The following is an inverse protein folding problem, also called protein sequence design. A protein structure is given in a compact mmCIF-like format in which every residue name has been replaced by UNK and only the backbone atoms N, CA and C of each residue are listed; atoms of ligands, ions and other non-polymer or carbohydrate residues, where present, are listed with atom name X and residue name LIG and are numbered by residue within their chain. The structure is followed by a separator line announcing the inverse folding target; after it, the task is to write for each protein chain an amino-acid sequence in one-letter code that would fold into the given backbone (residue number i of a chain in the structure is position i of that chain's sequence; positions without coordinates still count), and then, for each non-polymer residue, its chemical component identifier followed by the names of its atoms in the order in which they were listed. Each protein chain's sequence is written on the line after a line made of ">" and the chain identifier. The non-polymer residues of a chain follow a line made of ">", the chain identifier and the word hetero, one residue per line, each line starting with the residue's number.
data_IF_879311484792
#
_entry.id   IF_879311484792
#
_cell.length_a   1.000
_cell.length_b   1.000
_cell.length_c   1.000
_cell.angle_alpha   90.00
_cell.angle_beta   90.00
_cell.angle_gamma   90.00
#
_symmetry.space_group_name_H-M   'P 1'
#
loop_
_entity.id
_entity.type
_entity.pdbx_description
1 polymer ?
#
# COMPACT_ATOMS: atom_id res chain seq x y z
N UNK A 1 -27.10 1.80 -24.03
CA UNK A 1 -26.11 1.11 -22.71
C UNK A 1 -25.37 0.37 -23.37
N UNK A 2 -24.15 0.76 -22.92
CA UNK A 2 -22.91 -0.05 -23.27
C UNK A 2 -23.23 -1.82 -22.50
N UNK A 3 -22.43 -2.98 -22.73
CA UNK A 3 -22.42 -3.74 -22.18
C UNK A 3 -22.15 -3.55 -20.79
N UNK A 4 -21.00 -2.55 -21.03
CA UNK A 4 -20.21 -2.11 -19.58
C UNK A 4 -20.93 -1.62 -18.42
N UNK A 5 -22.35 -0.74 -18.75
CA UNK A 5 -23.02 -0.04 -18.13
C UNK A 5 -24.12 -1.29 -17.13
N UNK A 6 -24.75 -2.38 -18.29
CA UNK A 6 -25.47 -3.20 -17.66
C UNK A 6 -24.42 -4.17 -16.81
N UNK A 7 -23.13 -4.24 -16.75
CA UNK A 7 -22.26 -4.96 -15.88
C UNK A 7 -22.57 -4.05 -14.23
N UNK A 8 -22.09 -2.87 -14.62
CA UNK A 8 -22.00 -1.97 -13.46
C UNK A 8 -23.46 -1.81 -12.58
N UNK A 9 -24.30 -1.59 -13.65
CA UNK A 9 -26.11 -1.73 -13.12
C UNK A 9 -26.07 -3.05 -11.96
N UNK A 10 -25.95 -4.12 -12.95
CA UNK A 10 -26.10 -5.60 -11.80
C UNK A 10 -24.98 -5.77 -10.83
N UNK A 11 -23.74 -5.00 -10.77
CA UNK A 11 -23.48 -5.09 -9.53
C UNK A 11 -23.75 -4.08 -8.57
N UNK A 12 -24.45 -3.21 -8.64
CA UNK A 12 -25.02 -1.84 -7.99
C UNK A 12 -26.56 -2.29 -7.82
N UNK A 13 -27.13 -3.53 -8.26
CA UNK A 13 -28.58 -3.35 -8.19
C UNK A 13 -28.84 -4.42 -7.44
N UNK A 14 -28.24 -5.37 -7.74
CA UNK A 14 -27.84 -6.91 -7.25
C UNK A 14 -27.05 -7.34 -5.47
N UNK A 15 -26.05 -6.40 -5.61
CA UNK A 15 -25.23 -6.66 -4.49
C UNK A 15 -25.29 -4.99 -4.15
N UNK A 16 -26.00 -5.04 -3.10
CA UNK A 16 -26.07 -3.34 -1.99
C UNK A 16 -24.53 -3.23 -1.53
N UNK A 17 -23.59 -3.37 -2.60
CA UNK A 17 -22.25 -2.89 -2.66
C UNK A 17 -22.24 -1.24 -2.75
N UNK A 18 -22.33 -0.74 -1.73
CA UNK A 18 -21.86 1.11 -1.84
C UNK A 18 -20.37 0.96 -2.42
N UNK A 19 -20.83 1.54 -3.53
CA UNK A 19 -19.48 2.02 -4.31
C UNK A 19 -18.44 2.64 -3.28
N UNK A 20 -18.83 3.25 -2.65
CA UNK A 20 -18.22 3.84 -1.32
C UNK A 20 -17.33 2.81 -0.64
N UNK A 21 -17.77 1.95 -0.25
CA UNK A 21 -17.34 0.74 0.31
C UNK A 21 -16.05 -0.12 -0.18
N UNK A 22 -16.55 -0.15 -1.50
CA UNK A 22 -15.71 -0.78 -2.20
C UNK A 22 -14.17 -0.25 -2.63
N UNK A 23 -14.57 1.28 -2.77
CA UNK A 23 -13.34 2.17 -2.91
C UNK A 23 -12.68 2.13 -1.54
N UNK A 24 -12.85 2.42 -0.26
CA UNK A 24 -12.49 2.25 1.08
C UNK A 24 -11.65 0.78 0.97
N UNK A 25 -12.87 0.00 0.57
CA UNK A 25 -11.57 -1.83 0.45
C UNK A 25 -10.29 -1.29 -0.31
N UNK A 26 -10.39 -1.15 -1.45
CA UNK A 26 -9.19 -0.71 -2.81
C UNK A 26 -8.46 -0.23 -2.32
N UNK A 27 -8.93 0.89 -1.54
CA UNK A 27 -7.54 2.26 -0.68
C UNK A 27 -7.08 1.23 0.27
N UNK A 28 -7.51 0.87 1.19
CA UNK A 28 -6.37 -0.35 2.35
C UNK A 28 -5.62 -1.51 1.52
N UNK A 29 -6.48 -2.28 0.88
CA UNK A 29 -5.59 -3.15 -0.12
C UNK A 29 -4.21 -2.44 -0.66
N UNK A 30 -4.39 -1.10 -0.95
CA UNK A 30 -3.32 -0.40 -1.68
C UNK A 30 -1.81 -0.72 -0.87
N UNK A 31 -2.23 0.16 0.17
CA UNK A 31 -1.86 0.17 1.42
C UNK A 31 -1.35 -0.88 1.71
N UNK A 32 -2.09 -1.88 2.27
CA UNK A 32 -1.50 -2.72 2.25
C UNK A 32 -0.38 -3.76 1.65
N UNK A 33 -0.52 -3.84 0.27
CA UNK A 33 0.55 -3.80 -0.87
C UNK A 33 1.40 -2.97 -0.96
N UNK A 34 1.68 -1.71 -0.50
CA UNK A 34 2.48 -0.75 0.10
C UNK A 34 3.50 -1.24 1.14
N UNK A 35 3.06 -1.36 2.12
CA UNK A 35 3.83 -2.55 3.13
C UNK A 35 4.60 -2.99 2.80
N UNK A 36 3.82 -4.18 2.49
CA UNK A 36 4.79 -5.49 1.46
C UNK A 36 6.29 -4.63 0.69
N UNK A 37 5.41 -3.65 -0.48
CA UNK A 37 6.60 -3.00 -1.14
C UNK A 37 8.13 -2.16 -0.21
N UNK A 38 7.54 -1.36 0.54
CA UNK A 38 8.14 -1.12 2.00
C UNK A 38 9.56 -2.54 3.06
N UNK A 39 8.38 -3.35 2.97
CA UNK A 39 9.46 -4.54 3.49
C UNK A 39 10.41 -4.86 2.18
N UNK A 40 10.24 -4.52 1.21
CA UNK A 40 10.93 -5.27 0.31
C UNK A 40 12.45 -4.05 -0.11
N UNK A 41 12.17 -2.65 -0.14
CA UNK A 41 12.93 -1.93 -0.06
C UNK A 41 13.83 -2.01 1.22
N UNK A 42 13.26 -1.79 2.12
CA UNK A 42 14.57 -2.37 3.44
C UNK A 42 15.24 -3.38 2.89
N UNK A 43 14.65 -4.71 2.08
CA UNK A 43 15.24 -5.91 1.98
C UNK A 43 16.91 -5.61 0.82
N UNK A 44 16.62 -4.68 -0.13
CA UNK A 44 17.19 -4.10 -1.03
C UNK A 44 18.16 -3.41 -0.65
N UNK A 45 18.00 -2.30 0.42
CA UNK A 45 19.22 -1.61 0.80
C UNK A 45 20.02 -2.65 1.60
N UNK A 46 18.91 -3.52 2.40
CA UNK A 46 20.23 -4.31 3.10
C UNK A 46 21.45 -5.06 2.29
N UNK A 47 20.70 -5.54 1.03
CA UNK A 47 21.74 -5.97 0.07
C UNK A 47 22.56 -5.34 -0.55
N UNK A 48 22.34 -3.97 -0.70
CA UNK A 48 23.08 -3.13 -1.35
C UNK A 48 24.52 -2.46 -0.27
N UNK A 49 23.94 -2.76 1.24
CA UNK A 49 24.87 -2.13 2.29
C UNK A 49 26.24 -3.01 1.99
N UNK A 50 26.23 -4.45 1.81
CA UNK A 50 26.93 -5.74 1.51
C UNK A 50 27.83 -5.49 0.80
N UNK A 51 27.37 -4.97 -0.34
CA UNK A 51 28.75 -4.25 -1.56
C UNK A 51 29.12 -3.08 -1.80
N UNK A 52 28.24 -1.83 -1.07
CA UNK A 52 28.93 -0.87 -0.82
C UNK A 52 29.39 -0.35 0.82
N UNK A 53 30.50 -0.62 0.64
CA UNK A 53 30.92 -0.25 2.09
C UNK A 53 31.72 1.65 1.88
N UNK A 54 30.90 2.06 2.50
CA UNK A 54 30.90 3.88 2.47
C UNK A 54 30.31 4.04 3.14
N UNK A 55 30.33 5.53 3.85
CA UNK A 55 29.76 6.02 4.90
C UNK A 55 27.99 6.58 4.67
N UNK A 56 27.81 6.36 3.26
CA UNK A 56 26.21 6.57 3.37
C UNK A 56 24.98 5.09 3.13
N UNK A 57 25.75 4.28 4.06
CA UNK A 57 25.36 2.66 4.07
C UNK A 57 24.48 3.45 5.36
N UNK A 58 24.51 3.38 6.21
CA UNK A 58 23.92 4.34 7.51
C UNK A 58 22.71 4.88 7.60
N UNK A 59 22.94 6.24 6.52
CA UNK A 59 21.49 6.69 6.42
C UNK A 59 20.65 6.31 6.04
N UNK A 60 21.02 5.46 4.61
CA UNK A 60 20.17 4.46 4.09
C UNK A 60 19.20 3.69 4.44
N UNK A 61 19.74 3.23 5.80
CA UNK A 61 18.66 1.69 5.81
C UNK A 61 17.95 2.41 7.29
N UNK A 62 18.10 3.46 7.38
CA UNK A 62 17.32 4.22 8.61
C UNK A 62 16.79 4.97 7.86
N UNK A 63 16.35 5.26 6.32
CA UNK A 63 15.79 5.79 5.79
C UNK A 63 14.57 5.00 5.56
N UNK A 64 14.87 3.57 4.98
CA UNK A 64 14.28 2.78 4.69
C UNK A 64 13.57 1.89 5.58
N UNK A 65 13.97 1.66 7.17
CA UNK A 65 13.22 1.69 8.43
C UNK A 65 12.08 2.68 8.30
N UNK A 66 12.57 3.96 8.48
CA UNK A 66 11.17 4.72 8.89
C UNK A 66 10.35 4.85 7.72
N UNK A 67 10.68 4.47 6.42
CA UNK A 67 9.55 4.38 5.25
C UNK A 67 8.84 3.18 5.71
N UNK A 68 9.04 1.96 6.63
CA UNK A 68 8.61 0.94 6.81
C UNK A 68 7.12 1.27 8.21
N UNK A 69 7.97 2.30 9.23
CA UNK A 69 7.21 3.08 10.38
C UNK A 69 5.92 3.89 9.84
N UNK A 70 6.16 4.50 9.00
CA UNK A 70 5.40 5.61 8.08
C UNK A 70 4.06 4.71 7.30
N UNK A 71 4.24 4.15 6.49
CA UNK A 71 3.74 2.98 5.97
C UNK A 71 2.70 1.96 7.27
N UNK A 72 3.30 1.85 7.82
CA UNK A 72 2.86 1.32 9.07
C UNK A 72 1.63 2.28 10.03
N UNK A 73 2.36 3.25 10.16
CA UNK A 73 1.67 4.52 10.92
C UNK A 73 0.06 5.41 9.58
N UNK A 74 0.21 5.42 8.57
CA UNK A 74 -0.49 5.65 7.25
C UNK A 74 -1.69 4.21 7.47
N UNK A 75 -1.23 3.22 7.52
CA UNK A 75 -2.19 1.87 7.52
C UNK A 75 -3.45 2.14 8.81
N UNK A 76 -2.95 2.39 10.09
CA UNK A 76 -3.26 2.50 10.88
C UNK A 76 -4.45 3.95 11.15
N UNK A 77 -4.02 5.17 10.12
CA UNK A 77 -4.84 6.38 10.61
C UNK A 77 -5.77 5.71 9.47
N UNK A 78 -5.32 5.27 8.18
CA UNK A 78 -6.56 4.89 7.46
C UNK A 78 -7.15 3.81 7.96
N UNK A 79 -6.96 3.20 8.49
CA UNK A 79 -8.02 1.80 9.27
C UNK A 79 -8.90 2.88 9.99
N UNK A 80 -8.64 3.76 10.60
CA UNK A 80 -9.70 4.49 11.29
C UNK A 80 -10.56 5.53 10.94
N UNK A 81 -10.13 6.48 9.90
CA UNK A 81 -10.69 7.17 8.84
C UNK A 81 -11.91 6.60 7.77
N UNK A 82 -11.43 6.12 7.17
CA UNK A 82 -12.16 4.92 6.07
C UNK A 82 -13.04 4.09 6.79
#
# INVERSE_FOLDING_TARGET
>A
MTPFEKFLQFLVTSWRLDLALLGKGAVLLLLLLYLVFSLVVVRQVQLMNKTISGLMSWPLIIMARALVVLSVAIIILAAVIL
#
